data_IF_635985649396
#
_entry.id   IF_635985649396
#
_cell.length_a   1.000
_cell.length_b   1.000
_cell.length_c   1.000
_cell.angle_alpha   90.00
_cell.angle_beta   90.00
_cell.angle_gamma   90.00
#
_symmetry.space_group_name_H-M   'P 1'
#
loop_
_entity.id
_entity.type
_entity.pdbx_description
1 polymer ?
#
# COMPACT_ATOMS: atom_id res chain seq x y z
N UNK A 1 -4.07 14.47 -15.84
CA UNK A 1 -3.19 14.33 -16.39
C UNK A 1 -4.03 13.83 -16.84
N UNK A 2 -4.41 12.48 -16.46
CA UNK A 2 -4.28 11.24 -16.85
C UNK A 2 -5.77 11.00 -17.52
N UNK A 3 -7.06 11.50 -16.96
CA UNK A 3 -8.43 11.78 -17.48
C UNK A 3 -8.85 12.58 -18.90
N UNK A 4 -7.33 13.62 -18.95
CA UNK A 4 -7.43 14.92 -19.63
C UNK A 4 -6.85 14.10 -21.27
N UNK A 5 -6.27 13.12 -20.93
CA UNK A 5 -5.28 12.60 -22.17
C UNK A 5 -4.36 12.94 -22.48
N UNK A 6 -3.63 13.57 -21.37
CA UNK A 6 -2.12 14.95 -21.38
C UNK A 6 -1.04 13.25 -20.80
N UNK A 7 -1.46 12.25 -20.93
CA UNK A 7 -0.83 11.63 -20.20
C UNK A 7 -1.36 9.83 -20.32
N UNK A 8 -0.72 8.62 -21.11
CA UNK A 8 -1.10 7.75 -21.31
C UNK A 8 -1.62 6.87 -20.23
N UNK A 9 -0.65 6.93 -18.97
CA UNK A 9 -0.66 5.90 -17.81
C UNK A 9 0.13 6.68 -16.53
N UNK A 10 -0.29 6.00 -15.44
CA UNK A 10 0.05 6.76 -14.15
C UNK A 10 0.16 5.78 -13.28
N UNK A 11 1.00 5.69 -11.83
CA UNK A 11 1.37 5.24 -11.16
C UNK A 11 0.43 6.05 -9.67
N UNK A 12 -0.98 5.13 -9.22
CA UNK A 12 -1.48 6.10 -8.24
C UNK A 12 -1.53 5.01 -7.11
N UNK A 13 -2.30 5.70 -6.15
CA UNK A 13 -2.75 4.90 -4.95
C UNK A 13 -4.04 4.24 -5.61
N UNK A 14 -4.42 3.11 -5.10
CA UNK A 14 -5.45 2.70 -5.69
C UNK A 14 -7.12 3.73 -5.48
N UNK A 15 -6.81 3.85 -3.74
CA UNK A 15 -7.83 4.78 -3.15
C UNK A 15 -8.15 5.82 -3.84
N UNK A 16 -7.13 6.54 -4.53
CA UNK A 16 -7.28 7.85 -4.98
C UNK A 16 -7.90 7.70 -6.68
N UNK A 17 -7.76 6.34 -7.32
CA UNK A 17 -8.30 6.31 -8.22
C UNK A 17 -9.63 5.44 -8.08
N UNK A 18 -9.87 4.77 -7.15
CA UNK A 18 -11.19 3.77 -6.79
C UNK A 18 -12.11 4.12 -7.42
N UNK A 19 -13.11 5.56 -7.44
CA UNK A 19 -14.14 5.95 -7.58
C UNK A 19 -14.31 6.26 -9.47
N UNK A 20 -12.79 6.28 -9.81
CA UNK A 20 -12.62 6.88 -11.09
C UNK A 20 -12.32 5.17 -12.15
N UNK A 21 -12.16 3.91 -11.24
CA UNK A 21 -11.95 2.13 -11.98
C UNK A 21 -13.25 1.80 -12.09
N UNK A 22 -14.64 2.43 -11.38
CA UNK A 22 -15.39 1.33 -10.75
C UNK A 22 -16.58 2.34 -11.33
N UNK A 23 -17.80 1.27 -11.35
CA UNK A 23 -19.14 1.09 -11.86
C UNK A 23 -19.41 0.83 -13.27
N UNK A 24 -20.47 1.57 -13.79
CA UNK A 24 -20.65 1.01 -15.02
C UNK A 24 -20.34 1.36 -16.56
N UNK A 25 -19.32 2.78 -16.33
CA UNK A 25 -18.48 3.31 -17.33
C UNK A 25 -17.19 4.10 -16.81
N UNK A 26 -16.60 2.92 -16.48
CA UNK A 26 -15.24 3.51 -15.40
C UNK A 26 -14.54 4.36 -16.68
N UNK A 27 -13.98 5.51 -16.11
CA UNK A 27 -13.22 6.29 -16.73
C UNK A 27 -11.14 5.52 -17.08
N UNK A 28 -11.23 5.27 -15.80
CA UNK A 28 -9.81 4.75 -15.89
C UNK A 28 -9.74 3.22 -15.32
N UNK A 29 -8.69 2.10 -16.08
CA UNK A 29 -8.59 0.98 -15.83
C UNK A 29 -7.17 0.75 -14.87
N UNK A 30 -7.49 0.01 -13.86
CA UNK A 30 -6.13 -0.34 -13.05
C UNK A 30 -5.42 -1.44 -14.23
N UNK A 31 -4.13 -1.51 -14.47
CA UNK A 31 -3.46 -2.51 -15.39
C UNK A 31 -2.65 -3.42 -14.78
N UNK A 32 -2.04 -3.11 -13.14
CA UNK A 32 -1.39 -4.18 -12.71
C UNK A 32 -1.44 -3.44 -11.13
N UNK A 33 -1.14 -4.59 -10.28
CA UNK A 33 -0.89 -3.82 -9.03
C UNK A 33 0.56 -4.27 -8.56
N UNK A 34 0.76 -3.16 -7.51
CA UNK A 34 2.25 -3.59 -6.78
C UNK A 34 2.23 -4.62 -5.33
N UNK A 35 1.72 -5.66 -5.39
CA UNK A 35 1.23 -6.41 -4.27
C UNK A 35 1.80 -7.98 -4.28
N UNK A 36 1.85 -8.71 -3.28
CA UNK A 36 1.97 -9.95 -3.58
C UNK A 36 1.13 -10.68 -3.45
N UNK A 37 0.33 -10.42 -4.23
CA UNK A 37 -1.12 -11.10 -4.48
C UNK A 37 -2.04 -9.63 -5.24
N UNK A 38 -3.34 -10.36 -5.99
CA UNK A 38 -4.26 -9.72 -6.12
C UNK A 38 -5.20 -8.85 -5.05
N UNK A 39 -5.98 -7.96 -5.29
CA UNK A 39 -6.58 -6.87 -4.71
C UNK A 39 -7.86 -7.60 -4.34
N UNK A 40 -8.23 -7.83 -2.61
CA UNK A 40 -9.85 -8.52 -3.14
C UNK A 40 -11.06 -7.83 -3.77
N UNK A 41 -10.34 -6.22 -3.57
CA UNK A 41 -11.35 -4.96 -4.27
C UNK A 41 -11.20 -5.70 -6.26
N UNK A 42 -10.40 -6.33 -6.63
CA UNK A 42 -10.01 -5.80 -7.99
C UNK A 42 -9.25 -7.46 -8.35
N UNK A 43 -10.18 -8.05 -8.34
CA UNK A 43 -9.54 -9.80 -8.56
C UNK A 43 -9.39 -10.39 -9.93
N UNK A 44 -9.68 -9.43 -10.71
CA UNK A 44 -9.19 -9.37 -11.92
C UNK A 44 -7.88 -8.95 -12.92
N UNK A 45 -7.37 -7.85 -11.85
CA UNK A 45 -6.40 -7.23 -11.84
C UNK A 45 -5.17 -7.98 -11.60
N UNK A 46 -4.01 -8.18 -12.34
CA UNK A 46 -3.09 -8.90 -12.03
C UNK A 46 -1.81 -8.07 -11.10
N UNK A 47 -0.92 -9.26 -10.59
CA UNK A 47 0.35 -8.13 -9.41
C UNK A 47 1.06 -7.80 -11.04
N UNK A 48 1.96 -6.96 -10.75
CA UNK A 48 3.24 -6.80 -11.49
C UNK A 48 4.27 -7.96 -11.74
N UNK A 49 3.77 -8.87 -10.36
CA UNK A 49 4.79 -10.21 -10.09
C UNK A 49 4.03 -11.07 -11.22
N UNK A 50 2.91 -11.37 -11.51
CA UNK A 50 1.65 -12.35 -12.41
C UNK A 50 2.42 -11.96 -13.53
N UNK A 51 3.02 -10.15 -14.11
CA UNK A 51 3.22 -9.74 -15.02
C UNK A 51 4.31 -9.82 -15.40
N UNK A 52 5.71 -10.35 -14.46
CA UNK A 52 6.47 -10.59 -14.86
C UNK A 52 7.95 -9.07 -14.46
N UNK A 53 7.25 -8.03 -14.12
CA UNK A 53 8.30 -7.23 -13.88
C UNK A 53 8.44 -6.37 -12.01
N UNK A 54 7.81 -7.06 -11.18
CA UNK A 54 8.15 -6.77 -9.99
C UNK A 54 7.16 -7.78 -8.89
N UNK A 55 7.75 -8.40 -8.62
CA UNK A 55 7.45 -9.53 -7.66
C UNK A 55 7.06 -9.00 -5.87
N UNK A 56 7.60 -7.78 -5.36
CA UNK A 56 7.29 -7.74 -4.21
C UNK A 56 6.55 -6.26 -4.04
N UNK A 57 6.07 -6.40 -2.99
CA UNK A 57 4.95 -5.15 -2.39
C UNK A 57 5.84 -3.65 -2.29
N UNK A 58 5.22 -2.68 -3.11
CA UNK A 58 5.84 -1.11 -3.60
C UNK A 58 4.40 -0.65 -3.20
N UNK A 59 4.20 0.60 -1.87
CA UNK A 59 4.00 1.36 -1.92
C UNK A 59 3.49 2.25 -0.56
N UNK A 60 2.64 2.79 0.09
CA UNK A 60 2.51 3.59 1.10
C UNK A 60 2.43 3.12 2.26
N UNK A 61 3.14 2.94 3.43
CA UNK A 61 2.37 2.79 4.74
C UNK A 61 1.95 3.53 5.65
N UNK A 62 1.26 3.49 6.36
CA UNK A 62 0.82 4.43 7.47
C UNK A 62 1.21 3.53 9.11
N UNK A 63 2.03 4.51 10.02
CA UNK A 63 2.28 3.59 10.97
C UNK A 63 2.12 4.85 12.18
N UNK A 64 1.65 4.20 12.77
CA UNK A 64 1.90 4.39 14.95
C UNK A 64 3.78 4.54 15.30
N UNK A 65 3.89 5.80 15.13
CA UNK A 65 5.15 6.40 15.94
C UNK A 65 5.38 6.88 17.45
N UNK A 66 6.26 5.94 17.60
CA UNK A 66 6.93 6.31 19.42
C UNK A 66 8.12 6.58 19.59
N UNK A 67 8.81 7.79 20.66
CA UNK A 67 9.57 8.05 20.97
C UNK A 67 10.55 6.99 21.01
N UNK A 68 11.99 7.47 20.32
CA UNK A 68 13.15 6.41 20.61
C UNK A 68 13.46 6.28 22.34
N UNK A 69 13.23 4.80 22.91
CA UNK A 69 13.40 4.67 24.05
C UNK A 69 12.50 4.29 24.91
N UNK A 70 11.59 4.35 24.11
CA UNK A 70 9.77 3.64 24.94
C UNK A 70 10.13 2.65 24.85
N UNK A 71 9.78 2.18 26.41
CA UNK A 71 9.64 0.76 27.01
C UNK A 71 8.90 -0.62 26.31
N UNK A 72 9.52 -1.30 26.44
CA UNK A 72 8.98 -2.61 25.63
C UNK A 72 7.27 -2.64 25.62
N UNK A 73 7.42 -2.35 27.35
CA UNK A 73 6.13 -2.96 27.75
C UNK A 73 4.63 -2.13 27.23
N UNK A 74 5.44 -0.57 27.23
CA UNK A 74 4.39 0.61 25.98
C UNK A 74 4.23 0.41 24.42
N UNK A 75 5.36 0.29 23.54
CA UNK A 75 5.46 -0.68 22.45
C UNK A 75 4.14 -1.64 22.37
N UNK A 76 4.46 -2.77 23.23
CA UNK A 76 3.79 -4.21 23.06
C UNK A 76 1.98 -3.51 23.50
N UNK A 77 1.69 -3.03 24.56
CA UNK A 77 0.76 -2.28 24.54
C UNK A 77 0.01 -1.33 23.20
N UNK A 78 1.00 -0.42 22.78
CA UNK A 78 0.51 -0.06 21.28
C UNK A 78 0.11 -1.08 20.30
N UNK A 79 1.02 -2.01 20.34
CA UNK A 79 1.06 -3.06 19.06
C UNK A 79 -0.25 -3.67 19.17
N UNK A 80 -0.78 -4.20 20.18
CA UNK A 80 -1.56 -4.96 20.38
C UNK A 80 -3.13 -4.08 20.48
N UNK A 81 -3.07 -2.82 20.83
CA UNK A 81 -4.17 -2.00 21.25
C UNK A 81 -4.69 -1.91 19.13
N UNK A 82 -3.55 -1.73 18.54
CA UNK A 82 -3.71 -1.11 17.09
C UNK A 82 -4.02 -2.33 16.27
N UNK A 83 -3.58 -3.58 16.78
CA UNK A 83 -3.77 -4.57 16.16
C UNK A 83 -5.29 -5.24 15.83
N UNK A 84 -5.80 -4.78 17.25
CA UNK A 84 -7.67 -5.27 18.05
C UNK A 84 -8.68 -4.36 17.31
N UNK A 85 -7.77 -2.61 17.16
CA UNK A 85 -8.60 -1.78 16.57
C UNK A 85 -8.54 -2.05 15.01
N UNK A 86 -7.58 -2.54 14.46
CA UNK A 86 -7.80 -2.98 12.83
C UNK A 86 -8.20 -4.46 12.31
N UNK A 87 -8.96 -5.03 13.56
CA UNK A 87 -9.98 -6.15 13.69
C UNK A 87 -11.19 -6.02 13.70
N UNK A 88 -11.24 -4.70 14.30
CA UNK A 88 -12.69 -4.10 14.84
C UNK A 88 -13.67 -3.95 13.26
N UNK A 89 -15.01 -4.77 13.41
CA UNK A 89 -16.08 -4.30 12.30
C UNK A 89 -16.21 -2.82 11.78
N UNK A 90 -16.12 -2.35 12.65
CA UNK A 90 -16.49 -0.89 12.48
C UNK A 90 -14.99 0.22 11.72
N UNK A 91 -13.95 -0.20 12.25
CA UNK A 91 -12.71 -0.20 11.32
C UNK A 91 -12.50 -0.64 10.15
N UNK A 92 -12.69 -1.98 10.33
CA UNK A 92 -13.29 -2.56 8.78
C UNK A 92 -14.23 -1.63 7.97
N UNK A 93 -15.23 -2.16 8.18
CA UNK A 93 -16.32 -0.98 7.35
C UNK A 93 -15.96 0.18 6.86
N UNK A 94 -14.97 1.25 7.87
CA UNK A 94 -14.69 2.47 7.70
C UNK A 94 -13.58 2.57 6.38
N UNK A 95 -12.77 1.86 6.49
CA UNK A 95 -11.55 2.04 5.64
C UNK A 95 -12.32 1.27 4.16
N UNK A 96 -12.92 0.34 4.23
CA UNK A 96 -13.42 -0.29 3.14
C UNK A 96 -14.22 0.94 2.31
N UNK A 97 -15.30 1.68 2.77
CA UNK A 97 -15.69 2.83 2.78
C UNK A 97 -15.25 3.75 2.29
N UNK A 98 -13.71 4.24 2.57
CA UNK A 98 -13.00 4.48 1.88
C UNK A 98 -11.63 4.17 1.02
N UNK A 99 -12.63 3.27 0.38
CA UNK A 99 -11.59 2.37 -0.52
C UNK A 99 -10.24 2.36 0.07
N UNK A 100 -9.56 2.19 0.80
CA UNK A 100 -8.20 1.93 1.29
C UNK A 100 -8.36 0.41 2.13
N UNK A 101 -7.71 -0.55 1.83
CA UNK A 101 -6.58 -1.86 2.66
C UNK A 101 -6.42 -1.42 3.69
N UNK A 102 -6.80 -2.83 4.85
CA UNK A 102 -6.25 -2.91 6.02
C UNK A 102 -5.07 -3.99 6.01
N UNK A 103 -3.95 -3.91 6.23
CA UNK A 103 -2.86 -4.57 6.26
C UNK A 103 -2.02 -4.32 7.28
N UNK A 104 -2.21 -5.20 9.04
CA UNK A 104 -1.67 -5.12 10.15
C UNK A 104 -0.36 -5.39 9.48
N UNK A 105 0.92 -5.15 10.29
CA UNK A 105 2.41 -5.27 10.94
C UNK A 105 2.33 -5.20 11.94
N UNK A 106 2.84 -5.75 12.25
CA UNK A 106 3.57 -5.64 14.07
C UNK A 106 4.47 -4.67 13.65
N UNK A 107 5.69 -4.29 14.98
CA UNK A 107 6.57 -3.47 14.82
C UNK A 107 7.93 -3.90 14.17
N UNK A 108 8.10 -5.23 14.19
CA UNK A 108 9.29 -6.11 13.66
C UNK A 108 8.99 -6.32 12.12
N UNK A 109 7.85 -6.29 11.80
CA UNK A 109 7.16 -6.54 10.28
C UNK A 109 6.94 -5.53 9.75
N UNK A 110 7.02 -4.38 10.36
CA UNK A 110 6.99 -2.80 9.63
C UNK A 110 8.92 -2.61 9.74
N UNK A 111 9.08 -2.80 10.23
CA UNK A 111 10.57 -2.73 10.69
C UNK A 111 11.22 -3.73 9.24
N UNK A 112 11.02 -4.73 9.12
CA UNK A 112 11.11 -5.38 7.73
C UNK A 112 11.45 -4.95 6.74
N UNK A 113 9.90 -4.64 6.23
CA UNK A 113 9.40 -3.77 5.34
C UNK A 113 10.28 -2.36 4.80
N UNK A 114 10.14 -1.68 6.34
CA UNK A 114 10.83 -0.17 6.05
C UNK A 114 12.39 -0.52 5.59
N UNK A 115 13.15 -1.23 6.17
CA UNK A 115 14.29 -2.06 5.56
C UNK A 115 14.43 -2.33 4.22
N UNK A 116 13.72 -3.13 3.76
CA UNK A 116 13.34 -3.58 2.29
C UNK A 116 13.25 -2.37 1.25
N UNK A 117 12.10 -1.88 1.61
CA UNK A 117 12.03 -0.51 0.83
C UNK A 117 13.31 0.63 0.78
N UNK A 118 13.97 0.65 1.79
CA UNK A 118 14.94 1.40 1.63
C UNK A 118 15.84 0.79 0.60
N UNK A 119 16.48 0.19 0.76
CA UNK A 119 17.46 -0.52 0.35
C UNK A 119 16.79 -0.62 -1.35
N UNK A 120 15.53 -0.82 -1.71
CA UNK A 120 15.06 -0.89 -3.13
C UNK A 120 15.11 0.57 -3.52
N UNK A 121 14.69 1.64 -2.43
CA UNK A 121 14.67 3.13 -3.07
C UNK A 121 15.94 3.71 -3.34
N UNK A 122 17.29 3.05 -2.20
CA UNK A 122 18.17 3.42 -2.79
C UNK A 122 18.78 3.32 -4.09
N UNK A 123 18.34 1.81 -4.55
CA UNK A 123 19.00 0.88 -5.81
C UNK A 123 18.54 1.78 -6.63
N UNK A 124 17.24 1.92 -6.87
CA UNK A 124 16.52 2.86 -8.11
C UNK A 124 16.91 4.25 -8.20
N UNK A 125 16.72 4.95 -6.92
CA UNK A 125 17.52 6.35 -7.00
C UNK A 125 19.23 6.40 -7.54
N UNK A 126 19.68 5.72 -6.97
CA UNK A 126 20.89 5.37 -7.11
C UNK A 126 21.30 5.22 -8.64
N UNK A 127 20.23 4.80 -9.61
CA UNK A 127 20.61 4.36 -11.37
C UNK A 127 19.61 5.34 -11.90
N UNK A 128 18.95 6.24 -11.61
CA UNK A 128 18.14 7.35 -12.37
C UNK A 128 18.47 8.60 -11.72
N UNK A 129 19.24 8.75 -11.24
CA UNK A 129 19.96 10.27 -10.43
C UNK A 129 21.42 10.25 -10.51
N UNK A 130 22.32 8.95 -11.28
CA UNK A 130 23.78 9.12 -11.45
C UNK A 130 23.73 10.78 -12.55
N UNK A 131 24.78 11.05 -11.62
CA UNK A 131 25.23 12.24 -13.03
C UNK A 131 26.11 11.91 -13.66
#
# INVERSE_FOLDING_TARGET
XLRQGEVHFSCAKVADVAALCSGDKPELRILGVFNTARLPEYPDVPTLGELGYYKEWYGSARALVLPKGTPQEIVDFYVEAFRKTMQDPACIEAHQKAGMSLDFKDNKQLAELIAAQEIFCRDVVSKLYKK
#
